data_IF_788229225893
#
_entry.id   IF_788229225893
#
_cell.length_a   1.000
_cell.length_b   1.000
_cell.length_c   1.000
_cell.angle_alpha   90.00
_cell.angle_beta   90.00
_cell.angle_gamma   90.00
#
_symmetry.space_group_name_H-M   'P 1'
#
loop_
_entity.id
_entity.type
_entity.pdbx_description
1 polymer ?
2 water ?
#
# COMPACT_ATOMS: atom_id res chain seq x y z
N UNK A 5 -6.38 -20.15 -10.13
CA UNK A 5 -6.90 -19.03 -10.91
C UNK A 5 -6.09 -17.78 -10.64
N UNK A 6 -6.24 -16.80 -11.54
CA UNK A 6 -5.39 -15.61 -11.55
C UNK A 6 -6.18 -14.40 -11.02
N UNK A 7 -6.12 -14.20 -9.71
CA UNK A 7 -6.62 -12.97 -9.10
C UNK A 7 -5.65 -11.82 -9.39
N UNK A 8 -6.12 -10.58 -9.32
CA UNK A 8 -5.22 -9.44 -9.57
C UNK A 8 -4.10 -9.38 -8.55
N UNK A 9 -2.89 -9.17 -9.05
CA UNK A 9 -1.70 -9.17 -8.20
C UNK A 9 -0.96 -7.85 -8.36
N UNK A 10 -0.53 -7.30 -7.22
CA UNK A 10 0.31 -6.12 -7.22
C UNK A 10 1.71 -6.49 -7.69
N UNK A 11 2.12 -5.95 -8.84
CA UNK A 11 3.40 -6.32 -9.42
C UNK A 11 4.39 -5.18 -9.47
N UNK A 12 3.98 -3.92 -9.26
CA UNK A 12 5.00 -2.89 -9.11
C UNK A 12 4.51 -1.78 -8.20
N UNK A 13 5.46 -1.10 -7.58
CA UNK A 13 5.16 0.00 -6.66
C UNK A 13 6.16 1.10 -6.95
N UNK A 14 5.68 2.26 -7.36
CA UNK A 14 6.54 3.41 -7.61
C UNK A 14 5.98 4.64 -6.92
N UNK A 15 6.82 5.64 -6.71
CA UNK A 15 6.38 6.79 -5.94
C UNK A 15 7.22 8.00 -6.29
N UNK A 16 6.71 9.15 -5.90
CA UNK A 16 7.41 10.42 -6.02
C UNK A 16 7.09 11.24 -4.78
N UNK A 17 8.06 11.96 -4.26
CA UNK A 17 7.82 12.88 -3.17
C UNK A 17 7.83 14.30 -3.75
N UNK A 18 6.69 14.97 -3.66
CA UNK A 18 6.53 16.36 -4.05
C UNK A 18 6.46 17.25 -2.81
N UNK A 19 6.63 18.54 -3.05
CA UNK A 19 6.39 19.57 -2.06
C UNK A 19 5.24 20.43 -2.59
N UNK A 20 4.19 20.57 -1.79
CA UNK A 20 3.06 21.40 -2.19
C UNK A 20 2.78 22.46 -1.14
N UNK A 21 1.92 23.39 -1.49
CA UNK A 21 1.45 24.39 -0.54
C UNK A 21 0.43 23.76 0.39
N UNK A 22 0.51 24.10 1.68
CA UNK A 22 -0.46 23.64 2.65
C UNK A 22 -1.71 24.52 2.60
N UNK A 23 -2.88 23.90 2.76
CA UNK A 23 -4.14 24.62 2.72
C UNK A 23 -4.65 25.01 4.10
N UNK A 24 -4.34 24.21 5.12
CA UNK A 24 -4.82 24.47 6.48
C UNK A 24 -3.85 25.31 7.30
N UNK A 25 -2.60 25.43 6.86
CA UNK A 25 -1.57 26.06 7.68
C UNK A 25 -1.78 27.57 7.76
N UNK A 26 -1.74 28.10 8.98
CA UNK A 26 -1.70 29.54 9.16
C UNK A 26 -0.38 30.10 8.66
N UNK A 27 0.72 29.42 8.97
CA UNK A 27 2.05 29.85 8.57
C UNK A 27 2.36 29.56 7.11
N UNK A 28 1.41 28.99 6.36
CA UNK A 28 1.56 28.70 4.93
C UNK A 28 2.78 27.83 4.63
N UNK A 29 3.28 27.10 5.63
CA UNK A 29 4.44 26.24 5.45
C UNK A 29 4.16 25.19 4.38
N UNK A 30 5.14 25.00 3.48
CA UNK A 30 5.03 23.94 2.51
C UNK A 30 5.01 22.58 3.20
N UNK A 31 4.50 21.58 2.49
CA UNK A 31 4.33 20.27 3.10
C UNK A 31 4.73 19.20 2.09
N UNK A 32 5.38 18.12 2.53
CA UNK A 32 5.67 17.01 1.62
C UNK A 32 4.45 16.15 1.39
N UNK A 33 4.38 15.58 0.19
CA UNK A 33 3.30 14.66 -0.14
C UNK A 33 3.84 13.57 -1.04
N UNK A 34 3.26 12.38 -0.93
CA UNK A 34 3.69 11.22 -1.69
C UNK A 34 2.66 10.96 -2.80
N UNK A 35 3.13 10.83 -4.03
CA UNK A 35 2.32 10.32 -5.13
C UNK A 35 2.71 8.85 -5.29
N UNK A 36 1.75 7.96 -5.02
CA UNK A 36 1.98 6.52 -5.00
C UNK A 36 1.27 5.88 -6.18
N UNK A 37 1.99 5.06 -6.92
CA UNK A 37 1.46 4.37 -8.09
C UNK A 37 1.67 2.88 -7.92
N UNK A 38 0.58 2.15 -7.71
CA UNK A 38 0.61 0.70 -7.67
C UNK A 38 0.24 0.13 -9.04
N UNK A 39 1.05 -0.78 -9.56
CA UNK A 39 0.80 -1.46 -10.82
C UNK A 39 0.29 -2.86 -10.52
N UNK A 40 -0.93 -3.15 -10.98
CA UNK A 40 -1.65 -4.39 -10.73
C UNK A 40 -1.73 -5.18 -12.03
N UNK A 41 -1.32 -6.44 -11.99
CA UNK A 41 -1.41 -7.34 -13.14
C UNK A 41 -2.50 -8.38 -12.90
N UNK A 42 -3.26 -8.68 -13.94
CA UNK A 42 -4.35 -9.65 -13.83
C UNK A 42 -4.15 -10.87 -14.71
N UNK A 43 -3.63 -10.71 -15.93
CA UNK A 43 -3.47 -11.77 -16.93
C UNK A 43 -4.60 -12.80 -16.94
N UNK A 51 1.20 -8.07 -19.09
CA UNK A 51 0.12 -7.79 -20.05
C UNK A 51 -1.15 -7.28 -19.36
N UNK A 52 -1.74 -6.23 -19.93
CA UNK A 52 -2.99 -5.64 -19.43
C UNK A 52 -2.84 -5.15 -17.99
N UNK A 53 -1.65 -4.65 -17.65
CA UNK A 53 -1.41 -4.12 -16.31
C UNK A 53 -2.14 -2.78 -16.15
N UNK A 54 -2.77 -2.59 -15.01
CA UNK A 54 -3.44 -1.35 -14.66
C UNK A 54 -2.64 -0.62 -13.59
N UNK A 55 -2.94 0.66 -13.41
CA UNK A 55 -2.19 1.53 -12.50
C UNK A 55 -3.17 2.28 -11.61
N UNK A 56 -3.03 2.11 -10.31
CA UNK A 56 -3.83 2.79 -9.30
C UNK A 56 -2.94 3.86 -8.67
N UNK A 57 -3.31 5.12 -8.85
CA UNK A 57 -2.54 6.24 -8.31
C UNK A 57 -3.30 6.88 -7.16
N UNK A 58 -2.62 7.11 -6.04
CA UNK A 58 -3.18 7.80 -4.89
C UNK A 58 -2.18 8.83 -4.40
N UNK A 59 -2.69 9.78 -3.60
CA UNK A 59 -1.85 10.72 -2.87
C UNK A 59 -1.89 10.40 -1.39
N UNK A 60 -0.72 10.30 -0.77
CA UNK A 60 -0.60 9.93 0.64
C UNK A 60 0.10 11.03 1.42
N UNK A 61 -0.46 11.34 2.58
CA UNK A 61 0.22 12.11 3.61
C UNK A 61 1.06 11.18 4.48
N UNK A 62 1.88 11.77 5.35
CA UNK A 62 2.73 10.97 6.23
C UNK A 62 1.90 10.09 7.16
N UNK A 63 0.77 10.61 7.65
CA UNK A 63 -0.04 9.87 8.60
C UNK A 63 -0.75 8.70 7.93
N UNK A 64 -1.28 8.92 6.73
CA UNK A 64 -1.90 7.83 5.98
C UNK A 64 -0.87 6.75 5.67
N UNK A 65 0.34 7.13 5.31
CA UNK A 65 1.39 6.15 5.08
C UNK A 65 1.70 5.35 6.34
N UNK A 66 1.82 6.04 7.48
CA UNK A 66 2.08 5.34 8.74
C UNK A 66 0.99 4.32 9.05
N UNK A 67 -0.27 4.71 8.87
CA UNK A 67 -1.38 3.79 9.14
C UNK A 67 -1.36 2.61 8.18
N UNK A 68 -1.07 2.86 6.90
CA UNK A 68 -0.85 1.81 5.90
C UNK A 68 0.19 0.80 6.36
N UNK A 69 1.33 1.33 6.82
CA UNK A 69 2.41 0.49 7.30
C UNK A 69 1.97 -0.38 8.47
N UNK A 70 1.24 0.21 9.41
CA UNK A 70 0.76 -0.55 10.56
C UNK A 70 -0.16 -1.69 10.11
N UNK A 71 -1.11 -1.39 9.23
CA UNK A 71 -2.03 -2.42 8.75
C UNK A 71 -1.33 -3.53 8.00
N UNK A 72 -0.39 -3.17 7.12
CA UNK A 72 0.31 -4.19 6.36
C UNK A 72 1.22 -5.03 7.26
N UNK A 73 1.78 -4.43 8.31
CA UNK A 73 2.55 -5.22 9.26
C UNK A 73 1.68 -6.21 10.02
N UNK A 74 0.47 -5.80 10.37
CA UNK A 74 -0.48 -6.74 10.98
C UNK A 74 -0.80 -7.89 10.04
N UNK A 75 -1.01 -7.59 8.75
CA UNK A 75 -1.21 -8.65 7.76
C UNK A 75 -0.02 -9.58 7.73
N UNK A 76 1.19 -9.01 7.76
CA UNK A 76 2.40 -9.83 7.73
C UNK A 76 2.47 -10.79 8.91
N UNK A 77 2.18 -10.28 10.11
CA UNK A 77 2.20 -11.13 11.30
C UNK A 77 1.15 -12.24 11.22
N UNK A 78 -0.08 -11.89 10.81
CA UNK A 78 -1.13 -12.91 10.69
C UNK A 78 -0.76 -13.98 9.69
N UNK A 79 -0.24 -13.56 8.53
CA UNK A 79 0.17 -14.52 7.50
C UNK A 79 1.26 -15.46 8.03
N UNK A 80 2.24 -14.91 8.75
CA UNK A 80 3.31 -15.74 9.28
C UNK A 80 2.79 -16.72 10.34
N UNK A 81 1.85 -16.28 11.17
CA UNK A 81 1.27 -17.18 12.17
C UNK A 81 0.52 -18.32 11.50
N UNK A 82 -0.25 -18.02 10.46
CA UNK A 82 -0.98 -19.07 9.75
C UNK A 82 -0.01 -20.03 9.07
N UNK A 83 1.04 -19.49 8.44
CA UNK A 83 2.07 -20.33 7.84
C UNK A 83 2.64 -21.30 8.88
N UNK A 84 3.00 -20.79 10.06
CA UNK A 84 3.57 -21.64 11.10
C UNK A 84 2.60 -22.72 11.55
N UNK A 85 1.33 -22.35 11.77
CA UNK A 85 0.36 -23.35 12.20
C UNK A 85 0.06 -24.37 11.11
N UNK A 86 0.29 -24.02 9.84
CA UNK A 86 0.17 -25.00 8.76
C UNK A 86 1.37 -25.95 8.73
N UNK A 87 2.57 -25.43 9.01
CA UNK A 87 3.75 -26.29 9.02
C UNK A 87 3.64 -27.38 10.07
N UNK A 88 3.12 -27.04 11.25
CA UNK A 88 2.98 -27.99 12.34
C UNK A 88 1.64 -28.73 12.33
N UNK A 89 0.87 -28.62 11.25
CA UNK A 89 -0.44 -29.26 11.18
C UNK A 89 -0.34 -30.64 10.53
N UNK B 1 -1.55 26.53 -7.48
CA UNK B 1 -2.27 26.93 -6.27
C UNK B 1 -1.81 26.13 -5.06
N UNK B 2 -2.63 26.18 -4.01
CA UNK B 2 -2.40 25.39 -2.81
C UNK B 2 -2.95 23.99 -3.03
N UNK B 3 -3.11 23.22 -1.95
CA UNK B 3 -3.67 21.87 -2.04
C UNK B 3 -5.18 21.97 -1.84
N UNK B 4 -5.89 22.28 -2.93
CA UNK B 4 -7.33 22.19 -2.98
C UNK B 4 -7.79 20.99 -3.79
N UNK B 5 -7.30 20.85 -5.02
CA UNK B 5 -7.47 19.61 -5.75
C UNK B 5 -6.38 18.63 -5.33
N UNK B 6 -6.64 17.35 -5.56
CA UNK B 6 -5.69 16.33 -5.14
C UNK B 6 -6.03 15.03 -5.82
N UNK B 7 -5.01 14.19 -5.96
CA UNK B 7 -5.18 12.87 -6.52
C UNK B 7 -6.10 12.04 -5.62
N UNK B 8 -6.59 10.90 -6.12
CA UNK B 8 -7.46 10.06 -5.29
C UNK B 8 -6.85 9.74 -3.93
N UNK B 9 -7.72 9.58 -2.94
CA UNK B 9 -7.33 9.32 -1.57
C UNK B 9 -7.60 7.86 -1.21
N UNK B 10 -6.62 7.22 -0.58
CA UNK B 10 -6.84 5.91 0.02
C UNK B 10 -7.61 6.10 1.33
N UNK B 11 -8.83 5.57 1.40
CA UNK B 11 -9.71 5.81 2.53
C UNK B 11 -10.12 4.53 3.25
N UNK B 12 -9.74 3.36 2.75
CA UNK B 12 -9.98 2.18 3.56
C UNK B 12 -8.99 1.09 3.15
N UNK B 13 -8.59 0.30 4.14
CA UNK B 13 -7.69 -0.83 3.90
C UNK B 13 -8.20 -2.00 4.74
N UNK B 14 -8.61 -3.08 4.07
CA UNK B 14 -9.10 -4.26 4.77
C UNK B 14 -8.50 -5.48 4.11
N UNK B 15 -8.64 -6.64 4.74
CA UNK B 15 -7.97 -7.84 4.24
C UNK B 15 -8.60 -9.09 4.84
N UNK B 16 -8.24 -10.23 4.27
CA UNK B 16 -8.63 -11.55 4.71
C UNK B 16 -7.45 -12.49 4.48
N UNK B 17 -7.25 -13.46 5.37
CA UNK B 17 -6.25 -14.50 5.16
C UNK B 17 -6.96 -15.80 4.83
N UNK B 18 -6.66 -16.35 3.66
CA UNK B 18 -7.18 -17.63 3.20
C UNK B 18 -6.08 -18.68 3.22
N UNK B 19 -6.49 -19.94 3.35
CA UNK B 19 -5.66 -21.08 3.07
C UNK B 19 -6.07 -21.62 1.70
N UNK B 20 -5.10 -21.86 0.83
CA UNK B 20 -5.36 -22.38 -0.50
C UNK B 20 -4.38 -23.50 -0.81
N UNK B 21 -4.67 -24.24 -1.88
CA UNK B 21 -3.73 -25.23 -2.38
C UNK B 21 -2.54 -24.52 -3.03
N UNK B 22 -1.32 -24.97 -2.70
CA UNK B 22 -0.13 -24.33 -3.22
C UNK B 22 0.16 -24.80 -4.65
N UNK B 23 0.96 -23.99 -5.37
CA UNK B 23 1.41 -24.34 -6.70
C UNK B 23 2.86 -24.80 -6.76
N UNK B 24 3.61 -24.65 -5.66
CA UNK B 24 5.00 -25.07 -5.61
C UNK B 24 5.19 -26.52 -5.20
N UNK B 25 4.10 -27.24 -4.94
CA UNK B 25 4.17 -28.63 -4.46
C UNK B 25 3.37 -29.54 -5.37
N UNK B 26 3.94 -30.70 -5.67
CA UNK B 26 3.22 -31.72 -6.43
C UNK B 26 2.11 -32.33 -5.59
N UNK B 27 2.34 -32.45 -4.28
CA UNK B 27 1.35 -33.04 -3.39
C UNK B 27 0.33 -31.99 -2.95
N UNK B 28 -0.59 -32.41 -2.08
CA UNK B 28 -1.62 -31.53 -1.54
C UNK B 28 -1.01 -30.78 -0.35
N UNK B 29 -0.44 -29.62 -0.62
CA UNK B 29 0.15 -28.80 0.43
C UNK B 29 -0.55 -27.44 0.50
N UNK B 30 -1.06 -27.10 1.68
CA UNK B 30 -1.79 -25.86 1.86
C UNK B 30 -0.82 -24.72 2.17
N UNK B 31 -1.16 -23.52 1.67
CA UNK B 31 -0.32 -22.33 1.86
C UNK B 31 -1.24 -21.16 2.12
N UNK B 32 -0.86 -20.21 2.98
CA UNK B 32 -1.70 -19.03 3.19
C UNK B 32 -1.52 -17.99 2.10
N UNK B 33 -2.53 -17.14 1.99
CA UNK B 33 -2.52 -16.05 1.04
C UNK B 33 -3.41 -14.94 1.58
N UNK B 34 -3.12 -13.71 1.18
CA UNK B 34 -3.85 -12.55 1.63
C UNK B 34 -4.73 -12.04 0.50
N UNK B 35 -5.98 -11.71 0.81
CA UNK B 35 -6.83 -10.91 -0.05
C UNK B 35 -6.89 -9.51 0.54
N UNK B 36 -6.38 -8.52 -0.19
CA UNK B 36 -6.30 -7.14 0.27
C UNK B 36 -7.26 -6.27 -0.53
N UNK B 37 -8.06 -5.49 0.17
CA UNK B 37 -9.01 -4.59 -0.46
C UNK B 37 -8.72 -3.16 -0.01
N UNK B 38 -8.37 -2.31 -0.97
CA UNK B 38 -8.18 -0.90 -0.74
C UNK B 38 -9.34 -0.12 -1.32
N UNK B 39 -9.89 0.80 -0.53
CA UNK B 39 -10.97 1.67 -0.95
C UNK B 39 -10.41 3.08 -1.16
N UNK B 40 -10.61 3.61 -2.36
CA UNK B 40 -9.98 4.81 -2.86
C UNK B 40 -11.06 5.81 -3.26
N UNK B 41 -10.91 7.05 -2.84
CA UNK B 41 -11.93 8.08 -3.00
C UNK B 41 -11.37 9.28 -3.75
N UNK B 42 -12.22 9.90 -4.59
CA UNK B 42 -11.89 11.13 -5.29
C UNK B 42 -12.71 12.27 -4.69
N UNK B 43 -12.05 13.40 -4.45
CA UNK B 43 -12.72 14.58 -3.91
C UNK B 43 -13.43 15.37 -5.00
N UNK B 51 -17.24 10.21 -1.60
CA UNK B 51 -17.85 10.36 -2.92
C UNK B 51 -17.04 9.66 -4.01
N UNK B 52 -17.72 8.90 -4.87
CA UNK B 52 -17.09 8.21 -5.99
C UNK B 52 -16.00 7.24 -5.50
N UNK B 53 -16.37 6.40 -4.54
CA UNK B 53 -15.45 5.43 -3.95
C UNK B 53 -15.32 4.22 -4.86
N UNK B 54 -14.09 3.75 -5.05
CA UNK B 54 -13.81 2.54 -5.80
C UNK B 54 -13.03 1.57 -4.93
N UNK B 55 -13.08 0.29 -5.30
CA UNK B 55 -12.44 -0.78 -4.55
C UNK B 55 -11.44 -1.52 -5.43
N UNK B 56 -10.23 -1.70 -4.93
CA UNK B 56 -9.17 -2.41 -5.60
C UNK B 56 -8.80 -3.60 -4.73
N UNK B 57 -9.06 -4.81 -5.23
CA UNK B 57 -8.77 -6.03 -4.51
C UNK B 57 -7.65 -6.79 -5.20
N UNK B 58 -6.62 -7.15 -4.43
CA UNK B 58 -5.47 -7.88 -4.95
C UNK B 58 -5.18 -9.06 -4.04
N UNK B 59 -4.50 -10.06 -4.59
CA UNK B 59 -4.02 -11.20 -3.82
C UNK B 59 -2.53 -11.02 -3.56
N UNK B 60 -2.12 -11.10 -2.29
CA UNK B 60 -0.76 -10.86 -1.84
C UNK B 60 -0.16 -12.13 -1.25
N UNK B 61 1.07 -12.43 -1.66
CA UNK B 61 1.91 -13.42 -1.03
C UNK B 61 2.79 -12.76 0.04
N UNK B 62 3.43 -13.61 0.85
CA UNK B 62 4.30 -13.12 1.91
C UNK B 62 5.44 -12.27 1.37
N UNK B 63 6.09 -12.73 0.30
CA UNK B 63 7.23 -11.98 -0.25
C UNK B 63 6.79 -10.66 -0.86
N UNK B 64 5.67 -10.66 -1.60
CA UNK B 64 5.15 -9.42 -2.12
C UNK B 64 4.83 -8.45 -0.99
N UNK B 65 4.30 -8.97 0.12
CA UNK B 65 3.99 -8.11 1.26
C UNK B 65 5.25 -7.52 1.87
N UNK B 66 6.30 -8.33 2.01
CA UNK B 66 7.57 -7.82 2.52
C UNK B 66 8.14 -6.74 1.62
N UNK B 67 8.04 -6.94 0.31
CA UNK B 67 8.53 -5.93 -0.62
C UNK B 67 7.71 -4.64 -0.53
N UNK B 68 6.40 -4.76 -0.40
CA UNK B 68 5.55 -3.59 -0.19
C UNK B 68 6.01 -2.84 1.05
N UNK B 69 6.29 -3.59 2.11
CA UNK B 69 6.69 -2.97 3.37
C UNK B 69 8.02 -2.23 3.23
N UNK B 70 8.99 -2.84 2.54
CA UNK B 70 10.25 -2.15 2.27
C UNK B 70 10.03 -0.86 1.48
N UNK B 71 9.21 -0.94 0.42
CA UNK B 71 8.96 0.25 -0.38
C UNK B 71 8.31 1.37 0.42
N UNK B 72 7.28 1.02 1.20
CA UNK B 72 6.60 2.03 1.99
C UNK B 72 7.49 2.60 3.08
N UNK B 73 8.40 1.79 3.63
CA UNK B 73 9.39 2.32 4.56
C UNK B 73 10.33 3.33 3.90
N UNK B 74 10.77 3.03 2.68
CA UNK B 74 11.62 3.98 1.97
C UNK B 74 10.87 5.28 1.69
N UNK B 75 9.58 5.17 1.36
CA UNK B 75 8.77 6.37 1.16
C UNK B 75 8.68 7.18 2.44
N UNK B 76 8.46 6.49 3.57
CA UNK B 76 8.43 7.18 4.86
C UNK B 76 9.72 7.93 5.13
N UNK B 77 10.85 7.28 4.85
CA UNK B 77 12.15 7.92 5.07
C UNK B 77 12.30 9.15 4.18
N UNK B 78 11.88 9.05 2.91
CA UNK B 78 12.03 10.21 2.03
C UNK B 78 11.12 11.36 2.45
N UNK B 79 9.89 11.04 2.90
CA UNK B 79 9.00 12.08 3.39
C UNK B 79 9.58 12.77 4.61
N UNK B 80 10.17 11.99 5.52
CA UNK B 80 10.76 12.60 6.72
C UNK B 80 11.98 13.45 6.38
N UNK B 81 12.80 13.00 5.43
CA UNK B 81 13.96 13.81 5.05
C UNK B 81 13.53 15.12 4.39
N UNK B 82 12.49 15.07 3.56
CA UNK B 82 12.00 16.31 2.95
C UNK B 82 11.40 17.23 3.99
N UNK B 83 10.64 16.68 4.95
CA UNK B 83 10.10 17.49 6.02
C UNK B 83 11.21 18.15 6.84
N UNK B 84 12.29 17.39 7.10
CA UNK B 84 13.44 17.94 7.82
C UNK B 84 14.07 19.08 7.05
N UNK B 85 14.26 18.91 5.74
CA UNK B 85 14.83 19.99 4.94
C UNK B 85 13.90 21.20 4.88
N UNK B 86 12.59 20.96 4.96
CA UNK B 86 11.65 22.08 4.91
C UNK B 86 11.66 22.88 6.21
N UNK B 87 11.75 22.19 7.35
CA UNK B 87 11.82 22.89 8.62
C UNK B 87 13.09 23.73 8.76
N UNK B 88 14.15 23.37 8.03
CA UNK B 88 15.36 24.17 7.96
C UNK B 88 15.26 25.07 6.74
N UNK B 89 14.75 26.28 6.94
CA UNK B 89 14.50 27.21 5.85
C UNK B 89 15.80 27.63 5.15
#
# INVERSE_FOLDING_TARGET
>A
XANQISLPRLVDLDWRVDIKTSSDSISRMAVPTCLLQMKIQEDPSLCGDKPSISAVTVELSKETLDTMLDGLGRIRDQLSAVASKLEHHHHHH
>B
MANQISLPRLVDLDWRVDIKTSSDSISRMAVPTCLLQMKIQEDPSLCGDKPSISAVTVELSKETLDTMLDGLGRIRDQLSAVASKLEHHHHHH
#
